data_IF_818800741792
#
_entry.id   IF_818800741792
#
_cell.length_a   1.000
_cell.length_b   1.000
_cell.length_c   1.000
_cell.angle_alpha   90.00
_cell.angle_beta   90.00
_cell.angle_gamma   90.00
#
_symmetry.space_group_name_H-M   'P 1'
#
loop_
_entity.id
_entity.type
_entity.pdbx_description
1 polymer ?
#
# COMPACT_ATOMS: atom_id res chain seq x y z
N UNK A 1 21.82 -2.38 -2.53
CA UNK A 1 21.52 -0.68 -2.78
C UNK A 1 20.80 -0.39 -1.44
N UNK A 2 21.01 0.73 -1.09
CA UNK A 2 20.18 0.92 -0.10
C UNK A 2 18.89 1.60 -0.18
N UNK A 3 17.49 1.06 -0.30
CA UNK A 3 16.51 1.35 -0.37
C UNK A 3 15.65 1.38 0.63
N UNK A 4 14.95 2.49 0.44
CA UNK A 4 13.84 3.24 1.68
C UNK A 4 12.27 3.24 0.81
N UNK A 5 11.43 2.41 1.58
CA UNK A 5 9.92 2.38 0.75
C UNK A 5 8.94 3.03 1.94
N UNK A 6 8.38 3.40 1.48
CA UNK A 6 6.88 4.79 2.41
C UNK A 6 6.05 3.85 2.02
N UNK A 7 5.11 3.05 2.85
CA UNK A 7 3.89 2.25 2.80
C UNK A 7 2.93 3.87 3.81
N UNK A 8 1.42 3.95 3.05
CA UNK A 8 0.76 4.98 3.45
C UNK A 8 -0.86 3.96 3.50
N UNK A 9 -1.02 3.55 4.71
CA UNK A 9 -2.42 3.36 4.93
C UNK A 9 -3.58 4.68 4.61
N UNK A 10 -3.85 5.00 3.88
CA UNK A 10 -4.37 6.61 3.24
C UNK A 10 -5.81 6.46 3.86
N UNK A 11 -6.17 7.48 4.72
CA UNK A 11 -7.31 7.70 5.25
C UNK A 11 -8.53 8.54 4.19
N UNK A 12 -9.96 8.29 3.81
CA UNK A 12 -10.36 8.97 3.15
C UNK A 12 -10.08 10.70 3.47
N UNK A 13 -10.19 11.21 4.43
CA UNK A 13 -10.35 12.12 5.08
C UNK A 13 -9.06 13.18 5.88
N UNK A 14 -8.75 14.01 5.55
CA UNK A 14 -7.23 14.71 6.66
C UNK A 14 -7.76 14.42 8.19
N UNK A 15 -8.97 14.63 8.62
CA UNK A 15 -9.52 14.51 9.96
C UNK A 15 -9.21 13.01 10.53
N UNK A 16 -8.72 12.35 9.70
CA UNK A 16 -9.07 10.93 10.25
C UNK A 16 -7.55 10.72 10.03
N UNK A 17 -6.98 9.27 10.99
CA UNK A 17 -5.55 9.04 11.00
C UNK A 17 -5.16 8.19 9.98
N UNK A 18 -3.91 8.78 9.09
CA UNK A 18 -3.19 7.75 8.16
C UNK A 18 -2.60 6.94 8.73
N UNK A 19 -2.13 5.42 8.73
CA UNK A 19 -0.89 4.79 8.79
C UNK A 19 0.82 5.17 8.07
N UNK A 20 1.40 5.44 8.28
CA UNK A 20 2.83 5.46 7.69
C UNK A 20 3.73 4.23 8.01
N UNK A 21 4.42 4.03 7.06
CA UNK A 21 5.54 2.87 7.46
C UNK A 21 6.68 3.65 6.77
N UNK A 22 7.94 3.61 7.32
CA UNK A 22 9.22 3.47 6.89
C UNK A 22 9.77 2.40 6.75
N UNK A 23 10.23 1.72 5.73
CA UNK A 23 11.00 0.46 5.65
C UNK A 23 12.30 0.47 5.00
N UNK A 24 13.39 -0.02 5.62
CA UNK A 24 14.53 -0.02 5.15
C UNK A 24 14.76 -1.25 5.35
N UNK A 25 15.24 -2.02 4.77
CA UNK A 25 15.44 -3.66 4.73
C UNK A 25 14.04 -4.10 5.33
N UNK A 26 14.86 -4.93 7.03
CA UNK A 26 14.08 -5.46 7.91
C UNK A 26 13.60 -4.51 8.85
N UNK A 27 14.11 -2.81 9.06
CA UNK A 27 14.01 -1.91 10.04
C UNK A 27 12.24 -1.33 9.49
N UNK A 28 11.64 -1.01 10.37
CA UNK A 28 9.99 -0.49 10.14
C UNK A 28 10.13 0.72 11.28
N UNK A 29 9.71 1.66 10.99
CA UNK A 29 9.47 3.06 11.76
C UNK A 29 8.00 3.31 11.24
N UNK A 30 6.99 3.28 12.08
CA UNK A 30 5.70 3.66 12.25
C UNK A 30 5.43 5.06 12.96
N UNK A 31 4.13 5.60 12.29
CA UNK A 31 3.43 6.86 12.70
C UNK A 31 2.27 6.74 12.26
N UNK A 32 1.28 7.82 13.06
CA UNK A 32 0.08 8.20 12.15
C UNK A 32 0.40 9.57 12.05
N UNK A 33 0.05 10.12 10.52
CA UNK A 33 0.06 11.37 10.33
C UNK A 33 -2.01 11.49 9.59
N UNK A 34 -1.77 12.96 9.42
CA UNK A 34 -3.22 13.09 8.85
C UNK A 34 -3.70 13.96 7.58
N UNK A 35 -2.49 15.13 7.13
CA UNK A 35 -2.69 16.17 6.41
C UNK A 35 -1.59 15.51 4.78
N UNK A 36 -1.79 15.42 3.82
CA UNK A 36 -1.05 14.97 2.86
C UNK A 36 0.32 16.26 2.97
N UNK A 37 0.71 16.80 3.39
CA UNK A 37 1.53 17.52 3.47
C UNK A 37 2.49 16.50 4.63
N UNK A 38 1.87 16.10 5.33
CA UNK A 38 2.80 15.67 6.18
C UNK A 38 3.19 14.40 5.46
N UNK A 39 2.16 13.72 5.00
CA UNK A 39 2.62 12.36 4.20
C UNK A 39 3.73 12.57 3.25
N UNK A 40 3.83 13.69 2.40
CA UNK A 40 4.64 14.05 1.56
C UNK A 40 6.17 14.83 2.62
N UNK A 41 5.78 15.07 3.28
CA UNK A 41 6.97 15.78 4.02
C UNK A 41 7.51 14.06 4.81
N UNK A 42 7.38 13.06 4.98
CA UNK A 42 7.64 11.80 5.41
C UNK A 42 8.21 11.28 4.28
N UNK A 43 7.83 10.88 2.98
CA UNK A 43 8.35 11.01 1.75
C UNK A 43 9.59 11.56 1.75
N UNK A 44 9.86 12.94 1.47
CA UNK A 44 10.62 13.65 1.61
C UNK A 44 11.82 14.00 2.44
N UNK A 45 11.39 13.44 3.73
CA UNK A 45 12.64 13.60 5.35
C UNK A 45 13.45 11.77 4.85
N UNK A 46 12.52 11.29 4.53
CA UNK A 46 13.22 9.88 4.54
C UNK A 46 14.16 9.44 3.20
N UNK A 47 13.38 10.47 2.31
CA UNK A 47 14.42 10.47 0.68
C UNK A 47 13.89 8.96 0.10
N UNK A 48 12.57 8.74 0.23
CA UNK A 48 11.99 7.25 -0.09
C UNK A 48 12.10 7.48 -2.00
N UNK A 49 12.39 6.22 -2.22
CA UNK A 49 12.89 5.21 -3.18
C UNK A 49 11.28 5.30 -4.31
N UNK A 50 10.23 4.75 -3.37
CA UNK A 50 8.91 4.44 -3.60
C UNK A 50 8.05 5.28 -2.58
N UNK A 51 6.57 5.12 -2.71
CA UNK A 51 5.85 5.39 -2.10
C UNK A 51 4.60 4.57 -2.64
N UNK A 52 4.33 3.45 -1.67
CA UNK A 52 3.07 2.60 -1.56
C UNK A 52 2.23 2.77 -1.40
N UNK A 53 0.93 3.28 -1.47
CA UNK A 53 -0.38 3.74 -0.93
C UNK A 53 -1.23 2.92 -1.21
N UNK A 54 -2.00 2.94 -0.10
CA UNK A 54 -2.80 2.20 0.14
C UNK A 54 -4.31 2.61 -0.70
N UNK A 55 -5.02 3.13 -1.72
CA UNK A 55 -6.04 3.71 -1.94
C UNK A 55 -5.94 3.24 -3.55
N UNK A 56 -7.22 3.52 -3.87
CA UNK A 56 -7.48 3.69 -5.73
C UNK A 56 -6.71 4.89 -6.34
N UNK A 57 -5.98 5.38 -6.85
CA UNK A 57 -5.28 5.76 -7.57
C UNK A 57 -5.61 6.33 -8.81
N UNK A 58 -6.91 5.93 -9.39
CA UNK A 58 -7.14 6.15 -11.14
C UNK A 58 -8.43 6.08 -10.77
N UNK A 59 -9.18 6.28 -11.77
CA UNK A 59 -10.82 5.86 -11.83
C UNK A 59 -11.14 4.49 -13.18
N UNK A 60 -12.10 3.92 -13.13
CA UNK A 60 -12.18 3.25 -14.02
C UNK A 60 -12.30 4.11 -15.92
N UNK A 61 -12.14 2.97 -16.11
CA UNK A 61 -11.69 3.82 -18.13
C UNK A 61 -13.36 3.94 -18.42
N UNK A 62 -13.61 5.42 -18.80
CA UNK A 62 -14.82 5.67 -19.71
C UNK A 62 -15.60 5.97 -18.32
N UNK A 63 -14.93 6.36 -16.91
CA UNK A 63 -15.07 7.78 -16.03
C UNK A 63 -14.79 8.75 -15.97
N UNK A 64 -15.43 9.81 -16.15
CA UNK A 64 -14.72 11.19 -16.03
C UNK A 64 -14.50 11.59 -14.83
N UNK A 65 -15.47 11.13 -13.69
CA UNK A 65 -15.50 11.97 -12.28
C UNK A 65 -15.95 10.97 -11.40
N UNK A 66 -16.07 11.47 -10.29
CA UNK A 66 -16.44 10.52 -8.82
C UNK A 66 -17.75 11.23 -8.62
N UNK A 67 -18.00 12.33 -8.96
CA UNK A 67 -19.06 13.71 -8.59
C UNK A 67 -20.52 12.58 -9.87
N UNK A 68 -20.09 12.58 -10.89
CA UNK A 68 -20.62 11.92 -12.02
C UNK A 68 -21.43 10.89 -11.77
N UNK A 69 -23.27 10.32 -12.24
CA UNK A 69 -23.59 9.10 -12.34
C UNK A 69 -22.81 8.44 -13.60
N UNK A 70 -22.10 7.19 -13.64
CA UNK A 70 -21.45 6.43 -14.91
C UNK A 70 -21.60 5.26 -14.38
N UNK A 71 -22.04 4.15 -15.77
CA UNK A 71 -22.04 3.19 -15.29
C UNK A 71 -20.98 1.86 -15.20
N UNK A 72 -19.68 2.87 -15.64
CA UNK A 72 -18.30 2.55 -15.39
C UNK A 72 -17.85 2.04 -13.70
N UNK A 73 -18.06 1.29 -12.87
CA UNK A 73 -17.96 1.30 -11.53
C UNK A 73 -16.76 0.42 -11.15
N UNK A 74 -15.94 -0.58 -11.75
CA UNK A 74 -14.80 -1.30 -11.64
C UNK A 74 -13.78 -1.06 -12.75
N UNK A 75 -12.62 -0.68 -12.27
CA UNK A 75 -11.21 -1.23 -12.96
C UNK A 75 -10.85 -2.08 -13.39
N UNK A 76 -9.79 -2.74 -14.16
CA UNK A 76 -9.49 -3.95 -14.65
C UNK A 76 -8.72 -4.58 -13.26
N UNK A 77 -7.80 -4.13 -12.61
CA UNK A 77 -7.59 -4.37 -11.32
C UNK A 77 -8.77 -5.25 -10.36
N UNK A 78 -9.57 -3.89 -10.13
CA UNK A 78 -11.22 -4.21 -9.25
C UNK A 78 -11.03 -5.83 -9.87
N UNK A 79 -11.69 -5.83 -11.18
CA UNK A 79 -12.15 -6.87 -11.75
C UNK A 79 -11.63 -8.14 -11.44
N UNK A 80 -9.84 -8.05 -11.35
CA UNK A 80 -9.12 -9.17 -11.36
C UNK A 80 -9.01 -9.62 -10.17
N UNK A 81 -9.08 -8.92 -8.96
CA UNK A 81 -9.46 -8.89 -7.62
C UNK A 81 -10.52 -10.08 -7.32
N UNK A 82 -11.43 -9.65 -7.91
CA UNK A 82 -12.92 -10.43 -7.72
C UNK A 82 -12.80 -11.91 -8.74
N UNK A 83 -11.94 -11.63 -9.62
CA UNK A 83 -11.49 -13.31 -10.40
C UNK A 83 -10.70 -13.63 -8.91
N UNK A 84 -9.88 -13.45 -8.26
CA UNK A 84 -9.45 -14.44 -7.57
C UNK A 84 -9.54 -14.36 -6.11
N UNK A 85 -10.99 -13.94 -5.93
CA UNK A 85 -11.88 -14.10 -5.02
C UNK A 85 -11.25 -13.35 -3.92
N UNK A 86 -10.69 -11.99 -4.06
CA UNK A 86 -10.01 -11.28 -2.88
C UNK A 86 -11.41 -9.90 -2.59
N UNK A 87 -12.02 -10.19 -1.60
CA UNK A 87 -12.61 -9.13 -1.49
C UNK A 87 -12.34 -7.43 -1.25
N UNK A 88 -12.80 -6.76 -1.73
CA UNK A 88 -12.61 -5.37 -1.67
C UNK A 88 -14.09 -3.88 -1.86
N UNK A 89 -13.53 -2.93 -1.80
CA UNK A 89 -14.70 -2.10 -1.67
C UNK A 89 -14.69 -1.27 -3.17
N UNK A 90 -15.80 -1.46 -3.61
CA UNK A 90 -15.84 -0.45 -5.56
C UNK A 90 -15.23 0.53 -4.96
N UNK A 91 -14.40 1.14 -5.95
CA UNK A 91 -13.59 2.78 -6.41
C UNK A 91 -14.92 3.74 -5.75
N UNK A 92 -16.68 3.54 -6.50
CA UNK A 92 -17.25 4.36 -6.47
C UNK A 92 -18.54 4.29 -5.46
N UNK A 93 -18.37 3.34 -4.19
CA UNK A 93 -18.67 3.47 -3.27
C UNK A 93 -18.33 4.56 -2.75
N UNK A 94 -19.67 5.18 -1.79
CA UNK A 94 -19.98 6.68 -1.04
C UNK A 94 -18.59 6.87 -0.33
N UNK A 95 -18.08 5.82 0.49
CA UNK A 95 -16.74 6.08 1.57
C UNK A 95 -15.69 5.99 0.82
N UNK A 96 -14.91 5.34 -0.52
CA UNK A 96 -14.80 5.50 -1.02
C UNK A 96 -14.30 6.23 -2.26
N UNK A 97 -15.33 7.07 -2.72
CA UNK A 97 -14.88 8.57 -3.26
C UNK A 97 -14.28 9.33 -2.69
N UNK A 98 -13.82 9.55 -1.23
CA UNK A 98 -13.52 10.86 -0.89
C UNK A 98 -12.13 10.12 -0.98
N UNK A 99 -11.93 8.58 -0.35
CA UNK A 99 -10.64 8.36 -0.70
C UNK A 99 -9.63 7.76 -1.61
N UNK A 100 -10.72 7.81 -2.60
CA UNK A 100 -9.89 7.87 -4.18
C UNK A 100 -9.69 9.03 -4.90
N UNK A 101 -10.57 10.26 -4.20
CA UNK A 101 -10.32 11.56 -4.77
C UNK A 101 -8.84 11.95 -3.96
N UNK A 102 -9.14 11.53 -3.09
CA UNK A 102 -7.56 11.95 -2.05
C UNK A 102 -6.26 11.50 -2.62
N UNK A 103 -6.33 9.84 -2.96
CA UNK A 103 -5.45 9.27 -3.30
C UNK A 103 -4.85 9.77 -4.71
N UNK A 104 -5.64 9.86 -5.94
CA UNK A 104 -4.95 10.63 -7.17
C UNK A 104 -4.40 11.87 -6.97
N UNK A 105 -5.17 12.77 -5.93
CA UNK A 105 -4.49 14.06 -5.82
C UNK A 105 -2.77 14.06 -5.37
N UNK A 106 -2.99 12.73 -3.73
CA UNK A 106 -1.55 12.56 -3.63
C UNK A 106 -0.55 12.36 -4.49
N UNK A 107 -0.76 11.03 -5.25
CA UNK A 107 -0.30 10.72 -6.20
C UNK A 107 0.37 11.32 -6.98
N UNK A 108 -0.71 12.12 -7.37
CA UNK A 108 -0.24 13.48 -8.77
C UNK A 108 1.14 14.47 -7.74
N UNK A 109 1.05 14.65 -6.74
CA UNK A 109 1.51 16.10 -5.76
C UNK A 109 2.83 14.78 -5.63
N UNK A 110 2.76 13.65 -5.34
CA UNK A 110 4.04 13.06 -5.25
C UNK A 110 5.25 13.09 -6.51
N UNK A 111 4.21 12.31 -7.82
CA UNK A 111 4.70 12.31 -8.80
C UNK A 111 5.44 13.66 -9.26
N UNK A 112 4.88 14.79 -9.10
CA UNK A 112 4.67 16.39 -9.79
C UNK A 112 6.53 16.28 -9.04
N UNK A 113 6.76 15.80 -7.83
CA UNK A 113 8.08 16.32 -6.69
C UNK A 113 9.26 15.00 -7.23
N UNK A 114 8.77 14.14 -7.94
CA UNK A 114 9.84 12.96 -8.59
C UNK A 114 9.75 11.40 -7.74
N UNK A 115 9.18 11.38 -7.21
CA UNK A 115 8.79 10.17 -6.37
C UNK A 115 8.14 9.15 -7.19
N UNK A 116 8.02 7.96 -7.05
CA UNK A 116 7.67 7.14 -8.07
C UNK A 116 6.76 6.55 -6.89
N UNK A 117 5.41 6.59 -7.50
CA UNK A 117 4.42 5.97 -6.76
C UNK A 117 3.80 4.80 -7.01
N UNK A 118 2.87 3.87 -6.49
CA UNK A 118 2.17 2.88 -6.64
C UNK A 118 1.00 2.81 -5.66
N UNK A 119 0.19 2.11 -6.14
CA UNK A 119 -1.15 1.65 -5.70
C UNK A 119 -0.92 0.10 -5.13
N UNK A 120 -1.64 0.39 -3.90
CA UNK A 120 -1.13 -1.73 -3.63
C UNK A 120 -2.96 -1.80 -2.33
N UNK A 121 -2.61 -2.92 -2.22
CA UNK A 121 -3.46 -3.19 -0.96
C UNK A 121 -3.66 -4.44 -0.20
N UNK A 122 -3.05 -3.71 0.95
CA UNK A 122 -2.51 -4.44 1.86
C UNK A 122 -3.97 -5.75 2.76
N UNK A 123 -4.77 -5.65 2.63
CA UNK A 123 -5.82 -6.71 2.85
C UNK A 123 -5.58 -7.53 1.82
N UNK A 124 -5.55 -7.16 1.08
CA UNK A 124 -5.23 -9.03 -0.47
C UNK A 124 -3.76 -8.89 -0.29
N UNK A 125 -2.91 -8.26 -0.21
CA UNK A 125 -1.61 -8.97 0.00
C UNK A 125 -1.18 -9.69 1.03
N UNK A 126 -1.98 -9.47 2.61
CA UNK A 126 -2.41 -10.02 3.67
C UNK A 126 -2.76 -11.35 3.75
N UNK A 127 -3.90 -12.08 2.50
CA UNK A 127 -4.59 -12.74 1.81
C UNK A 127 -3.17 -13.85 1.42
N UNK A 128 -2.65 -13.39 0.32
CA UNK A 128 -1.69 -13.52 -0.62
C UNK A 128 -0.34 -14.33 0.56
N UNK A 129 0.08 -13.47 1.01
CA UNK A 129 1.34 -14.04 2.31
C UNK A 129 0.90 -14.58 3.32
N UNK A 130 -0.59 -15.49 3.45
CA UNK A 130 -0.88 -16.09 4.21
C UNK A 130 -0.48 -15.29 5.91
N UNK A 131 -1.14 -14.12 5.81
CA UNK A 131 -1.10 -13.37 6.75
C UNK A 131 -2.45 -13.49 7.22
N UNK A 132 -3.11 -13.25 8.83
CA UNK A 132 -4.22 -12.73 9.16
C UNK A 132 -4.32 -10.91 8.91
N UNK A 133 -5.84 -10.68 8.27
CA UNK A 133 -6.21 -9.58 8.37
C UNK A 133 -6.13 -9.10 9.48
N UNK A 134 -6.75 -7.92 10.10
CA UNK A 134 -6.50 -6.95 11.04
C UNK A 134 -8.01 -7.37 11.83
N UNK A 135 -9.30 -7.57 10.85
CA UNK A 135 -10.49 -8.39 11.29
C UNK A 135 -10.45 -9.97 12.02
N UNK A 136 -9.00 -10.40 11.77
CA UNK A 136 -9.39 -12.10 12.87
C UNK A 136 -8.64 -11.20 14.10
N UNK A 137 -7.94 -10.15 14.63
CA UNK A 137 -7.20 -9.49 15.46
C UNK A 137 -6.07 -8.81 15.07
N UNK A 138 -6.00 -7.31 15.50
CA UNK A 138 -4.62 -6.89 15.16
C UNK A 138 -3.12 -7.57 16.09
N UNK A 139 -3.22 -8.66 17.32
CA UNK A 139 -2.18 -9.02 17.48
C UNK A 139 -1.77 -10.68 16.35
N UNK A 140 -2.56 -10.62 16.13
CA UNK A 140 -2.11 -11.71 14.90
C UNK A 140 -1.68 -11.15 13.43
N UNK A 141 -2.25 -9.98 13.19
CA UNK A 141 -1.42 -9.49 12.24
C UNK A 141 -0.05 -8.57 12.50
N UNK A 142 -0.20 -8.31 13.78
CA UNK A 142 1.54 -7.75 14.02
C UNK A 142 2.13 -9.13 13.83
N UNK A 143 1.92 -10.15 14.88
CA UNK A 143 2.65 -11.86 15.00
C UNK A 143 2.94 -11.81 13.53
N UNK A 144 1.91 -11.54 12.53
CA UNK A 144 2.15 -12.16 10.76
C UNK A 144 3.39 -11.34 10.21
N UNK A 145 3.37 -9.71 10.23
CA UNK A 145 4.31 -8.92 10.00
C UNK A 145 6.01 -9.36 10.44
N UNK A 146 6.04 -9.30 12.17
CA UNK A 146 7.35 -10.07 12.93
C UNK A 146 7.35 -10.86 12.04
N UNK A 147 6.84 -12.04 11.59
CA UNK A 147 7.13 -13.56 11.10
C UNK A 147 7.67 -12.67 9.81
N UNK A 148 7.28 -12.08 9.26
CA UNK A 148 8.22 -11.93 7.97
C UNK A 148 9.76 -11.07 7.94
N UNK A 149 10.07 -11.00 9.49
CA UNK A 149 11.30 -10.48 9.82
C UNK A 149 11.43 -8.93 10.36
N UNK A 150 10.05 -8.15 10.00
CA UNK A 150 9.93 -7.10 10.63
C UNK A 150 10.43 -6.31 11.61
N UNK A 151 11.56 -5.97 12.27
CA UNK A 151 12.17 -5.41 13.70
C UNK A 151 11.48 -3.92 13.95
N UNK A 152 11.09 -3.87 15.00
CA UNK A 152 10.94 -2.18 15.59
C UNK A 152 9.38 -1.71 15.56
N UNK A 153 8.56 -2.96 14.97
CA UNK A 153 7.55 -2.59 15.28
C UNK A 153 6.94 -2.82 16.64
N UNK A 154 6.00 -2.04 16.93
CA UNK A 154 5.79 -2.31 18.46
C UNK A 154 4.68 -2.91 18.62
N UNK A 155 3.82 -3.48 19.60
CA UNK A 155 3.00 -4.46 20.25
C UNK A 155 1.93 -2.94 20.55
N UNK A 156 2.08 -1.72 20.42
CA UNK A 156 1.32 -0.64 20.72
C UNK A 156 1.06 -0.04 19.52
N UNK A 157 1.56 -0.72 18.08
CA UNK A 157 1.15 -0.27 16.80
C UNK A 157 -0.32 -0.32 16.24
N UNK A 158 -1.13 0.60 15.86
CA UNK A 158 -2.58 0.63 15.20
C UNK A 158 -2.77 -0.21 14.45
N UNK A 159 -4.07 -0.27 13.87
CA UNK A 159 -4.44 -1.48 13.05
C UNK A 159 -3.82 -0.49 11.24
N UNK A 160 -3.76 0.85 11.81
CA UNK A 160 -2.94 1.68 10.44
C UNK A 160 -1.80 1.39 9.92
N UNK A 161 -1.19 1.73 11.70
CA UNK A 161 0.59 1.62 11.14
C UNK A 161 0.67 0.14 10.75
N UNK A 162 -0.06 -1.01 10.66
CA UNK A 162 -0.26 -2.08 10.58
C UNK A 162 -0.31 -2.55 8.84
N UNK A 163 -1.33 -2.05 8.83
CA UNK A 163 -1.29 -1.61 7.15
C UNK A 163 -0.58 -0.72 5.95
N UNK A 164 -0.17 -0.43 6.83
CA UNK A 164 1.50 0.89 6.22
C UNK A 164 2.08 -0.09 6.13
N UNK A 165 2.42 -0.56 7.29
CA UNK A 165 3.62 -1.61 6.83
C UNK A 165 3.42 -3.19 5.92
N UNK A 166 2.25 -3.79 5.82
CA UNK A 166 2.09 -3.89 4.92
C UNK A 166 2.41 -4.07 3.33
N UNK A 167 1.53 -2.32 3.55
CA UNK A 167 2.20 -1.58 2.11
C UNK A 167 3.41 -1.29 1.63
N UNK A 168 4.48 -1.14 3.18
CA UNK A 168 5.78 -0.50 2.60
C UNK A 168 6.40 -2.32 2.06
N UNK A 169 6.08 -3.24 2.73
CA UNK A 169 6.24 -4.34 2.45
C UNK A 169 6.21 -5.20 0.62
N UNK A 170 4.69 -4.61 0.17
CA UNK A 170 4.09 -4.98 -0.93
C UNK A 170 5.52 -4.03 -1.81
N UNK A 171 5.67 -2.52 -1.75
CA UNK A 171 6.51 -1.75 -2.24
C UNK A 171 7.62 -1.92 -2.14
N UNK A 172 8.44 -2.98 -1.12
CA UNK A 172 9.20 -3.32 -1.13
C UNK A 172 9.75 -4.88 -2.04
N UNK A 173 8.96 -5.14 -2.51
CA UNK A 173 8.84 -6.79 -3.08
C UNK A 173 8.31 -6.24 -4.84
N UNK A 174 8.06 -5.18 -5.07
CA UNK A 174 7.96 -4.57 -6.34
C UNK A 174 9.17 -3.93 -6.65
N UNK A 175 9.82 -3.21 -5.97
CA UNK A 175 11.78 -2.78 -6.69
C UNK A 175 11.93 -3.90 -6.73
N UNK A 176 12.22 -5.12 -6.13
CA UNK A 176 12.57 -6.42 -6.01
C UNK A 176 12.41 -7.04 -7.09
N UNK A 177 11.28 -6.82 -7.61
CA UNK A 177 10.24 -7.84 -8.95
C UNK A 177 9.94 -8.91 -8.12
N UNK A 178 9.44 -9.02 -7.02
CA UNK A 178 8.47 -10.03 -6.85
C UNK A 178 7.38 -9.86 -6.50
N UNK A 179 6.35 -9.35 -7.48
CA UNK A 179 5.40 -8.25 -7.32
C UNK A 179 4.40 -9.08 -8.89
N UNK A 180 3.08 -8.91 -8.39
CA UNK A 180 2.09 -9.06 -9.72
C UNK A 180 1.58 -7.84 -9.61
N UNK A 181 1.19 -7.10 -11.08
CA UNK A 181 0.45 -6.28 -11.16
C UNK A 181 -0.81 -6.75 -11.80
N UNK A 182 -1.98 -6.41 -10.79
CA UNK A 182 -3.39 -6.95 -11.48
C UNK A 182 -3.96 -5.41 -12.48
N UNK A 183 -4.51 -5.84 -13.45
CA UNK A 183 -5.29 -4.97 -14.10
C UNK A 183 -4.51 -4.40 -15.10
N UNK A 184 -4.60 -2.98 -15.74
CA UNK A 184 -3.57 -2.61 -17.16
C UNK A 184 -3.18 -1.31 -16.80
N UNK A 185 -2.14 -1.12 -17.45
CA UNK A 185 -0.99 0.17 -16.81
C UNK A 185 -1.56 1.97 -16.80
N UNK A 186 -2.50 1.49 -18.65
CA UNK A 186 -2.96 2.80 -18.66
C UNK A 186 -4.33 2.85 -17.67
N UNK A 187 -4.72 2.03 -17.38
CA UNK A 187 -5.82 2.47 -16.87
C UNK A 187 -5.68 2.68 -15.15
N UNK A 188 -4.97 2.16 -14.55
CA UNK A 188 -4.10 1.72 -13.38
C UNK A 188 -3.89 0.33 -13.14
N UNK A 189 -3.08 0.13 -11.93
CA UNK A 189 -2.76 -1.45 -11.51
C UNK A 189 -3.26 -1.59 -9.76
N UNK A 190 -3.05 -2.76 -9.40
CA UNK A 190 -2.81 -2.92 -7.95
C UNK A 190 -1.51 -3.58 -7.59
N UNK A 191 -0.44 -3.29 -7.26
CA UNK A 191 0.55 -4.02 -6.99
C UNK A 191 0.48 -4.63 -5.60
N UNK A 192 0.61 -6.29 -6.10
CA UNK A 192 0.18 -7.36 -5.10
C UNK A 192 1.35 -8.15 -4.98
N UNK A 193 2.15 -8.69 -4.06
CA UNK A 193 3.05 -10.02 -3.61
C UNK A 193 2.82 -11.04 -4.75
N UNK A 194 3.74 -11.56 -5.36
CA UNK A 194 3.87 -12.78 -6.31
C UNK A 194 3.14 -13.83 -5.48
N UNK A 195 2.37 -14.38 -5.68
CA UNK A 195 1.66 -15.45 -4.86
C UNK A 195 2.85 -16.49 -5.45
N UNK A 196 2.36 -17.14 -3.94
CA UNK A 196 3.35 -18.41 -3.31
C UNK A 196 4.64 -18.14 -3.16
N UNK A 197 4.71 -17.03 -2.54
CA UNK A 197 5.76 -16.42 -1.62
C UNK A 197 6.19 -16.76 -0.43
N UNK A 198 7.10 -17.80 -0.42
CA UNK A 198 7.35 -18.07 1.53
C UNK A 198 7.86 -17.05 2.50
N UNK A 199 7.49 -16.62 3.63
CA UNK A 199 8.07 -16.08 4.65
C UNK A 199 9.86 -15.85 4.56
N UNK A 200 10.23 -17.04 4.33
CA UNK A 200 11.57 -16.92 4.34
C UNK A 200 12.06 -15.99 2.87
N UNK A 201 11.59 -16.37 1.41
CA UNK A 201 11.79 -15.84 0.54
C UNK A 201 11.80 -13.85 0.72
N UNK A 202 10.15 -13.55 1.61
CA UNK A 202 10.19 -12.52 1.71
C UNK A 202 10.99 -11.60 2.64
N UNK A 203 11.75 -12.65 3.68
CA UNK A 203 12.53 -12.33 4.44
C UNK A 203 13.90 -11.92 4.00
N UNK A 204 14.41 -12.50 3.30
CA UNK A 204 15.54 -12.37 2.30
C UNK A 204 15.41 -11.68 1.67
N UNK A 205 14.88 -11.30 0.49
CA UNK A 205 13.88 -10.37 -0.26
C UNK A 205 14.40 -8.88 0.19
N UNK A 206 14.33 -8.82 1.48
CA UNK A 206 14.01 -7.70 2.68
C UNK A 206 15.26 -7.35 3.02
N UNK A 207 15.82 -8.38 3.38
CA UNK A 207 17.48 -8.31 3.78
C UNK A 207 18.53 -7.55 2.45
N UNK A 208 18.03 -7.97 1.50
CA UNK A 208 18.45 -7.34 0.18
C UNK A 208 18.23 -5.82 -0.23
N UNK A 209 17.44 -5.27 0.27
CA UNK A 209 17.04 -3.72 0.13
C UNK A 209 18.16 -3.25 1.07
N UNK A 210 18.66 -3.55 2.18
CA UNK A 210 20.21 -2.90 3.18
C UNK A 210 21.14 -3.40 2.66
N UNK A 211 21.25 -4.43 1.87
CA UNK A 211 22.31 -5.10 1.55
C UNK A 211 23.53 -3.68 1.13
N UNK A 212 24.79 -3.15 1.21
CA UNK A 212 26.02 -2.52 0.49
C UNK A 212 26.22 -3.13 -0.03
N UNK A 213 26.01 -2.64 -1.33
CA UNK A 213 26.85 -3.47 -2.50
C UNK A 213 28.29 -3.69 -2.92
#
# INVERSE_FOLDING_TARGET
>A
MRLTVVGVDLAGAESRPTGICVLRGLRVEVREVKEDEEIMREARVNKADLVAIDAPLSLPRGRRSLEERSPHHLRLCDRELLTRRIKFFPVTLGPMRKLTARGMRLKDALEREGFKVIEVYPGGAQDVLGIPRKGRGKEKLLEGLRGLGLHELSAEASDHELDAATAAVVGALFLLSLHEAYGDPEEGQIIMPRTGLSRNEVYSALRELDADC
#
